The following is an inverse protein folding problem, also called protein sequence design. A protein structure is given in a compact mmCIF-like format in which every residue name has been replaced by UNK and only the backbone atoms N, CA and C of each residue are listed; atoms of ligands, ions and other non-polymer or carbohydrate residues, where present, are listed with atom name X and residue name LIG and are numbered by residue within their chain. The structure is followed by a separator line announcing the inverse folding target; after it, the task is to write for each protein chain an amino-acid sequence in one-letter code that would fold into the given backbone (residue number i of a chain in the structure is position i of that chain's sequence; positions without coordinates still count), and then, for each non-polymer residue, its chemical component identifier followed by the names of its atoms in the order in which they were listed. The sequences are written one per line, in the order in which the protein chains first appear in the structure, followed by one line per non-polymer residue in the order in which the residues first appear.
data_IF_029415624880
#
_entry.id   IF_029415624880
#
_cell.length_a   1.000
_cell.length_b   1.000
_cell.length_c   1.000
_cell.angle_alpha   90.00
_cell.angle_beta   90.00
_cell.angle_gamma   90.00
#
_symmetry.space_group_name_H-M   'P 1'
#
loop_
_entity.id
_entity.type
_entity.pdbx_description
1 polymer ?
#
# COMPACT_ATOMS: atom_id res chain seq x y z
N UNK A 1 18.26 35.32 23.43
CA UNK A 1 16.98 35.39 23.37
C UNK A 1 15.90 34.94 22.67
N UNK A 2 15.90 35.93 21.39
CA UNK A 2 14.69 35.94 20.31
C UNK A 2 15.31 34.97 19.45
N UNK A 3 16.44 35.02 19.04
CA UNK A 3 16.63 33.31 18.02
C UNK A 3 16.57 31.93 18.86
N UNK A 4 16.35 31.87 20.07
CA UNK A 4 15.71 30.20 20.67
C UNK A 4 14.03 30.90 20.70
N UNK A 5 13.27 31.15 20.99
CA UNK A 5 11.98 31.55 20.72
C UNK A 5 11.33 31.55 19.53
N UNK A 6 12.12 31.68 18.47
CA UNK A 6 11.88 31.22 16.73
C UNK A 6 12.30 30.13 16.35
N UNK A 7 13.21 29.19 16.83
CA UNK A 7 13.25 27.97 17.11
C UNK A 7 12.17 27.02 17.91
N UNK A 8 11.37 27.73 19.18
CA UNK A 8 10.93 27.21 19.60
C UNK A 8 9.24 27.04 18.91
N UNK A 9 9.24 28.57 18.28
CA UNK A 9 7.94 28.60 17.25
C UNK A 9 8.04 28.04 16.00
N UNK A 10 9.41 27.62 15.21
CA UNK A 10 9.23 26.73 14.70
C UNK A 10 9.02 25.02 14.56
N UNK A 11 9.32 24.96 15.79
CA UNK A 11 9.39 23.69 16.27
C UNK A 11 8.09 22.97 16.63
N UNK A 12 7.10 23.54 16.85
CA UNK A 12 5.87 23.81 17.33
C UNK A 12 5.20 22.96 15.86
N UNK A 13 5.38 23.43 14.90
CA UNK A 13 4.87 23.48 13.15
C UNK A 13 4.72 21.71 13.12
N UNK A 14 4.15 20.88 14.25
CA UNK A 14 4.45 19.21 13.60
C UNK A 14 5.74 19.07 14.02
N UNK A 15 6.22 18.16 15.36
CA UNK A 15 7.51 17.84 15.62
C UNK A 15 7.81 16.49 14.17
N UNK A 16 9.17 16.23 14.12
CA UNK A 16 9.49 15.30 12.79
C UNK A 16 9.05 14.16 12.63
N UNK A 17 8.11 13.83 14.18
CA UNK A 17 7.84 12.21 14.31
C UNK A 17 6.34 12.22 14.17
N UNK A 18 5.53 13.56 14.33
CA UNK A 18 4.37 13.57 13.76
C UNK A 18 4.07 13.73 12.52
N UNK A 19 5.61 14.11 11.45
CA UNK A 19 5.53 14.29 10.47
C UNK A 19 5.78 12.91 9.61
N UNK A 20 6.62 12.20 10.29
CA UNK A 20 6.61 10.53 10.16
C UNK A 20 5.99 9.95 10.10
N UNK A 21 4.91 10.03 10.93
CA UNK A 21 3.92 9.20 11.18
C UNK A 21 2.71 9.71 9.97
N UNK A 22 2.17 10.83 9.89
CA UNK A 22 1.34 11.45 9.11
C UNK A 22 1.48 10.60 7.70
N UNK A 23 3.10 10.87 7.03
CA UNK A 23 3.67 10.29 5.76
C UNK A 23 3.73 8.88 5.52
N UNK A 24 3.93 8.13 6.69
CA UNK A 24 3.51 6.91 6.82
C UNK A 24 2.37 6.58 6.26
N UNK A 25 1.55 6.87 7.33
CA UNK A 25 -0.17 6.57 7.22
C UNK A 25 -0.37 7.24 5.70
N UNK A 26 -0.66 8.14 5.30
CA UNK A 26 -0.77 8.55 3.84
C UNK A 26 -0.24 7.48 2.84
N UNK A 27 1.48 6.77 2.99
CA UNK A 27 1.77 6.25 1.76
C UNK A 27 1.52 4.88 1.79
N UNK A 28 0.76 4.67 2.95
CA UNK A 28 0.45 2.86 2.95
C UNK A 28 -1.36 3.21 3.23
N UNK A 29 -1.95 4.44 3.21
CA UNK A 29 -3.42 4.49 2.87
C UNK A 29 -3.66 4.45 1.06
N UNK A 30 -2.77 5.28 0.76
CA UNK A 30 -2.97 5.81 -0.85
C UNK A 30 -2.26 4.66 -1.59
N UNK A 31 -1.38 4.29 -1.04
CA UNK A 31 0.02 3.27 -1.93
C UNK A 31 -1.11 1.73 -1.93
N UNK A 32 -1.90 1.18 -1.18
CA UNK A 32 -2.69 0.16 -0.84
C UNK A 32 -3.96 0.18 -1.71
N UNK A 33 -4.13 1.46 -2.29
CA UNK A 33 -5.93 1.33 -3.15
C UNK A 33 -5.46 0.67 -4.15
N UNK A 34 -4.74 0.81 -5.29
CA UNK A 34 -4.46 0.24 -6.53
C UNK A 34 -4.27 -1.26 -6.09
N UNK A 35 -3.24 -1.62 -5.37
CA UNK A 35 -3.57 -3.31 -5.28
C UNK A 35 -4.69 -3.82 -4.57
N UNK A 36 -5.69 -3.37 -4.14
CA UNK A 36 -6.56 -3.55 -3.40
C UNK A 36 -7.91 -4.04 -4.64
N UNK A 37 -7.66 -3.02 -5.43
CA UNK A 37 -8.74 -2.83 -6.05
C UNK A 37 -8.60 -3.83 -7.75
N UNK A 38 -7.28 -4.20 -7.97
CA UNK A 38 -6.72 -4.73 -8.94
C UNK A 38 -6.56 -6.30 -8.29
N UNK A 39 -6.71 -6.95 -7.04
CA UNK A 39 -6.89 -8.03 -6.60
C UNK A 39 -8.39 -8.35 -6.42
N UNK A 40 -8.82 -7.88 -6.00
CA UNK A 40 -10.08 -7.60 -5.99
C UNK A 40 -11.06 -7.97 -7.47
N UNK A 41 -10.64 -7.20 -8.52
CA UNK A 41 -11.55 -7.65 -9.53
C UNK A 41 -10.70 -9.29 -10.07
N UNK A 42 -8.94 -9.06 -10.01
CA UNK A 42 -8.70 -10.13 -10.64
C UNK A 42 -9.41 -11.41 -10.22
N UNK A 43 -9.42 -11.92 -8.54
CA UNK A 43 -10.03 -12.43 -8.17
C UNK A 43 -11.39 -12.97 -8.39
N UNK A 44 -12.20 -11.64 -8.94
CA UNK A 44 -14.09 -11.77 -9.29
C UNK A 44 -14.13 -12.64 -10.37
N UNK A 45 -12.84 -11.68 -11.36
CA UNK A 45 -13.02 -12.58 -12.48
C UNK A 45 -12.71 -14.11 -13.04
N UNK A 46 -11.57 -14.12 -12.18
CA UNK A 46 -11.36 -15.68 -11.96
C UNK A 46 -12.07 -16.61 -11.38
N UNK A 47 -12.51 -16.16 -10.24
CA UNK A 47 -13.96 -17.21 -9.89
C UNK A 47 -15.46 -16.84 -10.70
N UNK A 48 -15.56 -16.06 -11.50
CA UNK A 48 -16.23 -16.05 -12.68
C UNK A 48 -16.17 -16.61 -13.60
N UNK A 49 -14.80 -16.92 -14.28
CA UNK A 49 -14.63 -17.37 -15.45
C UNK A 49 -14.01 -19.14 -14.60
N UNK A 50 -13.79 -19.73 -13.72
CA UNK A 50 -13.76 -21.15 -13.15
C UNK A 50 -15.92 -21.53 -13.05
N UNK A 51 -17.08 -20.78 -12.41
CA UNK A 51 -17.41 -21.09 -12.33
C UNK A 51 -18.50 -21.44 -13.57
N UNK A 52 -18.07 -20.51 -14.80
CA UNK A 52 -18.34 -21.23 -16.01
C UNK A 52 -17.50 -21.77 -16.68
N UNK A 53 -16.36 -22.18 -16.52
CA UNK A 53 -15.61 -24.03 -16.69
C UNK A 53 -15.34 -24.15 -15.98
N UNK A 54 -15.61 -25.30 -15.02
CA UNK A 54 -14.98 -26.16 -13.92
C UNK A 54 -14.01 -26.68 -14.34
N UNK A 55 -13.63 -27.36 -15.35
CA UNK A 55 -12.66 -28.25 -15.84
C UNK A 55 -11.40 -27.45 -16.42
N UNK A 56 -11.90 -26.29 -16.10
CA UNK A 56 -10.35 -25.06 -16.35
C UNK A 56 -10.04 -24.64 -15.48
N UNK A 57 -10.53 -25.14 -14.16
CA UNK A 57 -10.22 -24.48 -12.60
C UNK A 57 -8.98 -24.33 -12.37
N UNK A 58 -7.70 -25.14 -12.84
CA UNK A 58 -6.88 -25.21 -12.07
C UNK A 58 -5.59 -24.11 -13.06
N UNK A 59 -6.02 -23.86 -14.26
CA UNK A 59 -5.50 -23.17 -15.28
C UNK A 59 -5.26 -21.64 -14.94
N UNK A 60 -7.06 -21.90 -14.63
CA UNK A 60 -7.24 -20.37 -14.16
C UNK A 60 -6.27 -19.65 -12.76
N UNK A 61 -6.67 -20.78 -11.81
CA UNK A 61 -6.05 -19.84 -10.72
C UNK A 61 -4.85 -20.12 -11.08
N UNK A 62 -4.00 -20.76 -11.43
CA UNK A 62 -2.73 -20.24 -11.44
C UNK A 62 -2.36 -19.56 -11.91
N UNK A 63 -3.30 -18.67 -12.93
CA UNK A 63 -2.96 -17.73 -14.08
C UNK A 63 -3.32 -16.44 -13.30
N UNK A 64 -4.67 -16.41 -11.89
CA UNK A 64 -5.25 -15.45 -11.24
C UNK A 64 -3.88 -15.86 -9.98
N UNK A 65 -4.01 -16.06 -9.31
CA UNK A 65 -2.36 -15.95 -8.10
C UNK A 65 -1.70 -15.28 -8.84
N UNK A 66 -0.65 -15.98 -9.95
CA UNK A 66 0.37 -15.14 -10.32
C UNK A 66 0.25 -13.64 -10.74
N UNK A 67 -1.00 -13.45 -11.31
CA UNK A 67 -1.80 -12.16 -11.70
C UNK A 67 -1.95 -11.36 -9.95
N UNK A 68 -2.00 -11.88 -8.75
CA UNK A 68 -2.63 -11.40 -8.01
C UNK A 68 -1.21 -11.02 -7.18
N UNK A 69 -0.07 -12.09 -7.69
CA UNK A 69 1.08 -11.73 -6.78
C UNK A 69 1.87 -10.55 -7.05
N UNK A 70 1.71 -10.66 -8.68
CA UNK A 70 2.41 -9.02 -9.25
C UNK A 70 1.65 -7.66 -8.52
N UNK A 71 0.22 -8.09 -8.46
CA UNK A 71 -0.75 -6.50 -8.23
C UNK A 71 0.05 -6.56 -6.64
N UNK A 72 0.22 -7.27 -5.67
CA UNK A 72 0.75 -7.62 -4.17
C UNK A 72 2.45 -6.93 -4.67
N UNK A 73 2.91 -7.58 -4.88
CA UNK A 73 4.58 -6.87 -5.28
C UNK A 73 4.08 -5.08 -5.46
N UNK A 74 3.39 -4.04 -5.85
CA UNK A 74 3.07 -3.01 -5.52
C UNK A 74 2.84 -2.38 -4.47
N UNK A 75 1.65 -3.38 -3.87
CA UNK A 75 1.39 -2.80 -1.97
C UNK A 75 2.73 -3.27 -1.37
N UNK A 76 3.48 -4.34 -1.46
CA UNK A 76 4.90 -4.09 -0.93
C UNK A 76 5.51 -2.90 -1.21
N UNK A 77 5.84 -2.50 -2.24
CA UNK A 77 6.58 -1.15 -2.16
C UNK A 77 6.25 -0.15 -1.12
N UNK A 78 5.18 0.05 -1.59
CA UNK A 78 4.09 1.33 -0.48
C UNK A 78 4.49 1.09 0.98
N UNK A 79 4.58 -0.48 1.14
CA UNK A 79 4.75 -0.72 2.36
C UNK A 79 6.25 -0.57 3.22
N UNK A 80 7.40 -0.73 2.01
CA UNK A 80 9.22 -0.75 2.06
C UNK A 80 8.78 0.54 2.42
N UNK A 81 8.46 1.69 1.82
CA UNK A 81 8.68 2.99 1.43
C UNK A 81 7.93 3.33 3.39
N UNK A 82 6.60 3.17 2.99
CA UNK A 82 6.53 3.51 4.80
C UNK A 82 7.16 2.98 5.55
N UNK A 83 7.68 1.78 5.87
CA UNK A 83 9.03 1.01 7.13
C UNK A 83 10.05 2.04 7.12
N UNK A 84 10.63 2.39 6.07
CA UNK A 84 11.47 3.55 5.51
C UNK A 84 11.34 4.75 6.15
N UNK A 85 10.24 4.92 6.27
CA UNK A 85 9.67 7.16 6.42
C UNK A 85 9.55 6.63 8.14
N UNK A 86 9.25 5.57 8.82
CA UNK A 86 9.13 5.04 9.60
C UNK A 86 10.24 5.26 10.83
N UNK A 87 11.07 4.07 10.40
CA UNK A 87 12.05 3.39 11.08
C UNK A 87 13.33 4.05 10.68
N UNK A 88 13.93 5.00 9.73
CA UNK A 88 14.89 5.25 9.30
C UNK A 88 14.92 6.86 9.05
#
# INVERSE_FOLDING_TARGET
MEGEAVKVAAGVLLDTESVKLLATALVMGIGSIGPALAIGLLAGKGLEAIGRNPEASGKIQTAMILSIAFAEAVAIYALVVALIIKFV
#
